data_IF_475074821217
#
_entry.id   IF_475074821217
#
_cell.length_a   1.000
_cell.length_b   1.000
_cell.length_c   1.000
_cell.angle_alpha   90.00
_cell.angle_beta   90.00
_cell.angle_gamma   90.00
#
_symmetry.space_group_name_H-M   'P 1'
#
loop_
_entity.id
_entity.type
_entity.pdbx_description
1 polymer ?
#
# COMPACT_ATOMS: atom_id res chain seq x y z
N UNK A 1 12.94 15.18 0.32
CA UNK A 1 14.24 14.63 -0.54
C UNK A 1 13.09 13.48 -1.18
N UNK A 2 13.15 13.32 -2.61
CA UNK A 2 12.50 13.03 -3.77
C UNK A 2 13.56 11.57 -4.50
N UNK A 3 12.55 10.75 -5.18
CA UNK A 3 13.35 9.50 -6.04
C UNK A 3 14.93 10.07 -6.48
N UNK A 4 15.10 11.46 -7.29
CA UNK A 4 15.91 11.60 -7.96
C UNK A 4 16.96 11.88 -6.78
N UNK A 5 16.85 12.80 -6.29
CA UNK A 5 17.83 12.80 -5.10
C UNK A 5 18.49 11.59 -4.19
N UNK A 6 17.75 10.50 -4.79
CA UNK A 6 18.27 9.16 -3.65
C UNK A 6 18.89 8.57 -5.32
N UNK A 7 19.33 8.99 -6.51
CA UNK A 7 19.69 8.43 -8.03
C UNK A 7 19.07 7.30 -8.57
N UNK A 8 17.46 7.21 -7.95
CA UNK A 8 16.91 6.14 -8.62
C UNK A 8 16.23 6.58 -9.68
N UNK A 9 15.84 5.57 -10.66
CA UNK A 9 15.41 5.93 -12.15
C UNK A 9 13.89 6.18 -12.00
N UNK A 10 13.86 7.11 -13.53
CA UNK A 10 12.25 7.45 -13.48
C UNK A 10 11.30 6.02 -13.78
N UNK A 11 10.16 6.29 -13.36
CA UNK A 11 9.31 4.71 -14.30
C UNK A 11 9.80 4.35 -15.77
N UNK A 12 9.65 5.26 -16.34
CA UNK A 12 9.29 5.47 -17.93
C UNK A 12 10.46 4.93 -18.46
N UNK A 13 11.97 4.51 -17.34
CA UNK A 13 13.06 4.14 -17.92
C UNK A 13 13.58 2.49 -17.20
N UNK A 14 12.29 2.28 -16.26
CA UNK A 14 12.56 0.79 -15.55
C UNK A 14 12.36 0.14 -16.87
N UNK A 15 12.99 -1.69 -16.67
CA UNK A 15 12.47 -2.92 -17.35
C UNK A 15 11.53 -3.38 -16.17
N UNK A 16 10.29 -3.53 -16.55
CA UNK A 16 9.34 -4.39 -15.70
C UNK A 16 8.36 -5.13 -16.37
N UNK A 17 8.59 -6.26 -15.19
CA UNK A 17 7.19 -7.09 -15.48
C UNK A 17 5.22 -6.93 -15.76
N UNK A 18 4.95 -7.70 -16.29
CA UNK A 18 3.25 -7.11 -16.20
C UNK A 18 2.81 -7.72 -15.31
N UNK A 19 1.88 -7.38 -14.32
CA UNK A 19 1.08 -7.88 -13.50
C UNK A 19 -0.86 -8.76 -14.10
N UNK A 20 -0.93 -9.54 -13.46
CA UNK A 20 -2.26 -9.70 -13.88
C UNK A 20 -3.37 -9.32 -13.33
N UNK A 21 -3.98 -8.37 -13.90
CA UNK A 21 -5.06 -7.80 -13.65
C UNK A 21 -6.47 -8.37 -13.36
N UNK A 22 -6.41 -9.11 -12.18
CA UNK A 22 -8.18 -10.14 -12.57
C UNK A 22 -9.59 -9.54 -12.62
N UNK A 23 -10.10 -9.00 -13.91
CA UNK A 23 -11.04 -8.62 -14.03
C UNK A 23 -12.22 -9.13 -13.70
N UNK A 24 -12.42 -10.59 -12.77
CA UNK A 24 -13.43 -11.19 -12.41
C UNK A 24 -13.08 -10.00 -11.19
N UNK A 25 -12.79 -9.89 -10.64
CA UNK A 25 -13.12 -9.21 -9.01
C UNK A 25 -13.16 -7.71 -9.83
N UNK A 26 -14.72 -7.54 -10.04
CA UNK A 26 -15.45 -5.76 -10.66
C UNK A 26 -16.16 -5.58 -9.59
N UNK A 27 -16.21 -5.86 -8.06
CA UNK A 27 -17.04 -5.86 -7.51
C UNK A 27 -16.69 -6.26 -5.61
N UNK A 28 -17.34 -5.43 -5.20
CA UNK A 28 -16.92 -5.40 -3.42
C UNK A 28 -17.27 -6.81 -2.67
N UNK A 29 -18.83 -7.25 -3.19
CA UNK A 29 -18.93 -8.64 -2.78
C UNK A 29 -17.98 -9.62 -3.20
N UNK A 30 -16.99 -9.93 -4.07
CA UNK A 30 -16.20 -10.81 -4.53
C UNK A 30 -15.35 -10.77 -3.60
N UNK A 31 -14.63 -9.33 -3.39
CA UNK A 31 -13.71 -9.32 -2.42
C UNK A 31 -14.02 -9.16 -1.09
N UNK A 32 -15.24 -9.10 -0.36
CA UNK A 32 -15.51 -9.86 0.60
C UNK A 32 -15.49 -11.21 1.27
N UNK A 33 -15.65 -11.83 -0.01
CA UNK A 33 -15.39 -13.51 0.11
C UNK A 33 -14.24 -13.47 0.22
N UNK A 34 -13.55 -13.06 -0.58
CA UNK A 34 -11.55 -13.75 -0.46
C UNK A 34 -11.59 -12.84 0.66
N UNK A 35 -11.72 -11.45 1.09
CA UNK A 35 -10.99 -11.09 3.05
C UNK A 35 -11.68 -12.65 3.66
N UNK A 36 -13.06 -12.59 4.20
CA UNK A 36 -13.75 -13.53 4.65
C UNK A 36 -12.48 -15.32 4.52
N UNK A 37 -11.66 -15.49 3.58
CA UNK A 37 -11.06 -16.44 3.06
C UNK A 37 -9.53 -15.99 3.45
N UNK A 38 -9.69 -14.95 3.39
CA UNK A 38 -7.89 -14.57 3.90
C UNK A 38 -8.44 -14.04 5.85
N UNK A 39 -9.14 -14.19 6.66
CA UNK A 39 -9.21 -13.78 8.07
C UNK A 39 -9.14 -15.31 8.73
N UNK A 40 -8.50 -15.00 9.75
CA UNK A 40 -8.44 -16.12 10.39
C UNK A 40 -9.74 -16.32 11.58
N UNK A 41 -10.53 -17.65 11.92
CA UNK A 41 -11.56 -17.78 12.46
C UNK A 41 -11.73 -16.83 13.57
N UNK A 42 -12.24 -16.11 13.39
CA UNK A 42 -13.04 -14.48 14.53
C UNK A 42 -12.75 -13.89 14.42
N UNK A 43 -11.96 -12.99 13.85
CA UNK A 43 -11.21 -11.88 13.33
C UNK A 43 -11.91 -11.00 12.45
N UNK A 44 -12.38 -9.68 12.21
CA UNK A 44 -13.05 -8.93 11.30
C UNK A 44 -11.67 -8.35 10.63
N UNK A 45 -10.12 -9.48 10.49
CA UNK A 45 -9.29 -8.29 9.63
C UNK A 45 -8.51 -9.62 9.24
N UNK A 46 -7.49 -9.03 7.70
CA UNK A 46 -6.73 -9.78 7.46
C UNK A 46 -5.15 -9.36 8.32
N UNK A 47 -4.29 -10.48 8.13
CA UNK A 47 -2.73 -10.36 8.31
C UNK A 47 -2.17 -10.52 7.27
N UNK A 48 -0.85 -9.68 7.02
CA UNK A 48 -0.12 -9.76 6.24
C UNK A 48 0.85 -9.79 6.96
N UNK A 49 2.48 -9.87 6.17
CA UNK A 49 3.67 -9.90 6.23
C UNK A 49 4.59 -9.39 5.28
N UNK A 50 5.10 -8.30 5.92
CA UNK A 50 6.06 -7.21 4.94
C UNK A 50 7.87 -8.61 4.91
N UNK A 51 8.61 -7.47 3.88
CA UNK A 51 9.64 -8.08 3.63
C UNK A 51 10.73 -8.08 4.58
N UNK A 52 10.16 -7.59 5.94
CA UNK A 52 11.28 -7.31 7.27
C UNK A 52 10.54 -8.50 8.27
N UNK A 53 9.56 -9.21 7.82
CA UNK A 53 8.61 -10.16 8.61
C UNK A 53 7.83 -9.42 10.10
N UNK A 54 7.46 -8.14 9.38
CA UNK A 54 6.32 -7.30 10.18
C UNK A 54 4.90 -7.41 10.24
N UNK A 55 4.64 -8.02 10.82
CA UNK A 55 2.86 -8.18 11.05
C UNK A 55 2.32 -7.09 10.63
N UNK A 56 1.30 -6.74 10.20
CA UNK A 56 0.35 -5.93 9.20
C UNK A 56 -1.12 -6.60 9.71
N UNK A 57 -1.86 -5.72 9.91
CA UNK A 57 -3.78 -5.76 9.67
C UNK A 57 -3.81 -4.83 8.84
N UNK A 58 -4.92 -5.54 7.87
CA UNK A 58 -6.09 -5.12 7.62
C UNK A 58 -7.76 -5.24 8.21
N UNK A 59 -7.92 -3.80 8.13
CA UNK A 59 -9.46 -3.96 9.00
C UNK A 59 -10.21 -4.20 7.46
N UNK A 60 -11.48 -4.48 7.53
CA UNK A 60 -12.86 -4.84 6.97
C UNK A 60 -13.16 -2.88 6.70
N UNK A 61 -13.43 -2.58 8.18
CA UNK A 61 -13.88 -1.12 7.31
C UNK A 61 -13.25 -0.23 6.82
N UNK A 62 -11.87 -0.28 7.40
CA UNK A 62 -10.29 0.57 6.29
C UNK A 62 -10.31 0.46 5.38
N UNK A 63 -10.83 -0.72 4.51
CA UNK A 63 -11.16 -1.14 3.73
C UNK A 63 -12.20 -1.01 2.67
N UNK A 64 -13.23 -0.86 3.10
CA UNK A 64 -13.98 -0.30 2.60
C UNK A 64 -14.80 1.14 2.57
N UNK A 65 -14.08 1.38 3.66
CA UNK A 65 -14.29 3.18 3.78
C UNK A 65 -13.05 3.86 2.95
N UNK A 66 -11.70 3.51 3.44
CA UNK A 66 -10.69 4.55 2.81
C UNK A 66 -10.40 4.13 1.57
N UNK A 67 -10.63 2.68 0.54
CA UNK A 67 -10.04 1.76 -0.05
C UNK A 67 -10.98 1.70 -1.30
N UNK A 68 -12.44 1.25 -0.77
CA UNK A 68 -13.24 0.99 -1.85
C UNK A 68 -14.35 2.48 -1.77
N UNK A 69 -14.12 3.59 -0.85
CA UNK A 69 -15.62 4.47 -0.63
C UNK A 69 -15.82 5.04 -2.37
N UNK A 70 -16.99 5.66 -1.89
CA UNK A 70 -17.45 6.59 -3.09
C UNK A 70 -16.72 6.69 -4.01
N UNK A 71 -15.63 7.22 -3.50
CA UNK A 71 -14.88 8.65 -4.13
C UNK A 71 -13.83 8.09 -5.38
N UNK A 72 -13.71 6.89 -5.13
CA UNK A 72 -12.31 5.97 -5.58
C UNK A 72 -12.72 4.73 -6.45
N UNK A 73 -14.46 4.85 -6.78
CA UNK A 73 -15.15 3.93 -8.05
C UNK A 73 -14.48 4.00 -9.31
N UNK A 74 -13.54 4.99 -9.26
CA UNK A 74 -12.90 4.96 -10.79
C UNK A 74 -11.90 4.80 -10.93
N UNK A 75 -11.33 4.54 -9.87
CA UNK A 75 -10.04 4.13 -9.87
C UNK A 75 -9.45 2.39 -9.96
N UNK A 76 -10.53 1.37 -9.75
CA UNK A 76 -10.49 0.15 -10.19
C UNK A 76 -9.44 -0.46 -8.74
N UNK A 77 -9.19 -0.06 -7.18
CA UNK A 77 -8.62 -0.53 -6.08
C UNK A 77 -8.89 -1.71 -6.17
N UNK A 78 -9.89 -2.20 -6.38
CA UNK A 78 -10.93 -3.96 -6.25
C UNK A 78 -9.69 -4.64 -7.10
N UNK A 79 -9.50 -4.42 -7.98
CA UNK A 79 -8.51 -5.07 -8.71
C UNK A 79 -6.81 -5.57 -8.01
N UNK A 80 -7.08 -4.35 -7.68
CA UNK A 80 -5.16 -4.84 -6.90
C UNK A 80 -5.27 -5.60 -5.87
N UNK A 81 -6.36 -6.19 -4.51
CA UNK A 81 -6.21 -6.78 -3.52
C UNK A 81 -5.78 -8.09 -3.80
N UNK A 82 -5.64 -8.63 -4.61
CA UNK A 82 -4.95 -9.95 -5.23
C UNK A 82 -2.83 -9.50 -4.74
N UNK A 83 -3.00 -8.72 -4.91
CA UNK A 83 -1.26 -8.20 -5.20
C UNK A 83 -0.70 -7.47 -4.39
N UNK A 84 -1.33 -7.33 -2.78
CA UNK A 84 -1.22 -6.32 -2.05
C UNK A 84 -0.35 -7.27 -0.83
N UNK A 85 0.25 -8.57 -0.88
CA UNK A 85 1.00 -9.60 -0.17
C UNK A 85 2.59 -9.44 -0.85
N UNK A 86 2.13 -9.43 -2.04
CA UNK A 86 3.28 -9.72 -2.74
C UNK A 86 3.49 -8.02 -2.65
N UNK A 87 2.99 -6.89 -2.97
CA UNK A 87 3.95 -5.45 -2.28
C UNK A 87 4.32 -5.32 -1.09
N UNK A 88 3.94 -6.23 -0.20
CA UNK A 88 4.31 -5.99 1.15
C UNK A 88 5.53 -6.62 1.30
N UNK A 89 5.69 -8.00 0.98
CA UNK A 89 6.85 -8.83 0.78
C UNK A 89 7.84 -8.45 0.15
N UNK A 90 8.23 -8.27 -1.08
CA UNK A 90 8.70 -7.70 -2.08
C UNK A 90 8.38 -6.37 -3.13
N UNK A 91 8.57 -5.67 -1.94
CA UNK A 91 8.68 -3.90 -2.71
C UNK A 91 9.63 -3.65 -3.37
N UNK A 92 10.10 -3.26 -4.08
CA UNK A 92 10.55 -2.29 -4.99
C UNK A 92 11.32 -0.95 -4.08
N UNK A 93 10.03 -0.38 -3.70
CA UNK A 93 10.55 0.73 -2.57
C UNK A 93 9.41 1.13 -1.94
N UNK A 94 10.43 1.55 -0.48
CA UNK A 94 9.68 1.51 0.84
C UNK A 94 9.86 3.26 1.15
N UNK A 95 8.93 4.27 1.56
CA UNK A 95 8.88 5.12 2.04
C UNK A 95 8.51 5.82 3.06
N UNK A 96 9.24 6.01 3.85
CA UNK A 96 8.56 6.89 4.98
C UNK A 96 8.18 8.32 5.13
N UNK A 97 7.02 8.60 4.70
CA UNK A 97 6.36 10.05 4.16
C UNK A 97 5.97 10.87 5.57
N UNK A 98 6.24 12.08 5.50
CA UNK A 98 5.38 12.97 6.47
C UNK A 98 3.63 12.91 6.00
N UNK A 99 2.83 12.87 6.51
CA UNK A 99 1.02 12.87 6.06
C UNK A 99 1.01 14.10 6.93
N UNK A 100 1.23 14.24 8.12
CA UNK A 100 0.81 15.62 8.76
C UNK A 100 0.70 15.90 10.38
N UNK A 101 -0.02 16.44 10.58
CA UNK A 101 0.06 16.73 12.31
C UNK A 101 -0.93 16.07 12.63
N UNK A 102 -0.94 15.23 13.70
CA UNK A 102 -2.16 15.20 14.91
C UNK A 102 -2.62 16.23 15.46
N UNK A 103 -3.93 16.49 15.13
CA UNK A 103 -4.53 17.69 15.57
C UNK A 103 -4.83 17.87 16.94
N UNK A 104 -4.78 16.24 18.00
CA UNK A 104 -5.18 16.28 19.16
C UNK A 104 -4.26 16.11 20.05
N UNK A 105 -2.50 15.95 19.52
CA UNK A 105 -1.99 15.46 20.32
C UNK A 105 -1.10 16.33 19.65
N UNK A 106 -0.67 17.23 18.67
CA UNK A 106 0.21 18.20 18.28
C UNK A 106 1.63 17.12 17.33
N UNK A 107 1.31 16.00 17.66
CA UNK A 107 2.55 15.26 16.95
C UNK A 107 2.79 14.86 15.41
N UNK A 108 3.54 14.64 14.51
CA UNK A 108 3.45 14.32 13.34
C UNK A 108 3.39 12.96 12.80
N UNK A 109 2.48 13.31 12.11
CA UNK A 109 1.82 11.33 11.46
C UNK A 109 2.96 11.24 10.43
N UNK A 110 3.52 10.18 10.39
CA UNK A 110 3.96 9.33 9.19
C UNK A 110 3.24 7.97 8.61
N UNK A 111 3.95 8.10 7.62
CA UNK A 111 2.73 6.67 6.84
C UNK A 111 3.86 5.88 6.02
N UNK A 112 3.86 4.58 5.67
CA UNK A 112 4.93 3.87 5.21
C UNK A 112 4.19 3.81 3.59
N UNK A 113 4.78 3.84 2.60
CA UNK A 113 4.14 3.34 1.13
C UNK A 113 5.26 2.40 1.01
N UNK A 114 4.94 1.36 0.55
CA UNK A 114 5.32 0.48 -0.06
C UNK A 114 4.88 0.22 -1.54
N UNK A 115 6.06 0.17 -2.70
CA UNK A 115 5.74 0.16 -3.89
C UNK A 115 6.19 -0.49 -4.72
N UNK A 116 5.44 -1.09 -5.28
CA UNK A 116 5.77 -2.68 -6.25
C UNK A 116 6.10 -1.63 -7.92
N UNK A 117 6.39 -1.28 -8.83
CA UNK A 117 6.00 -1.69 -10.19
C UNK A 117 6.09 -2.77 -11.23
N UNK A 118 4.84 -2.43 -11.87
CA UNK A 118 4.62 -3.15 -13.15
C UNK A 118 4.60 -2.44 -14.27
N UNK A 119 4.64 -3.02 -15.52
CA UNK A 119 5.05 -2.40 -16.45
C UNK A 119 3.36 -1.77 -16.99
N UNK A 120 2.34 -2.19 -16.93
CA UNK A 120 0.65 -2.13 -16.74
C UNK A 120 0.04 -1.60 -15.33
N UNK A 121 1.29 -1.91 -14.22
CA UNK A 121 0.46 -1.05 -12.71
C UNK A 121 1.46 -0.45 -12.01
N UNK A 122 1.25 0.38 -10.89
CA UNK A 122 2.00 0.53 -10.48
C UNK A 122 1.57 0.64 -9.23
N UNK A 123 1.56 -0.17 -8.13
CA UNK A 123 0.86 -0.47 -6.80
C UNK A 123 1.77 0.27 -5.70
N UNK A 124 0.91 1.27 -4.91
CA UNK A 124 1.25 1.60 -3.88
C UNK A 124 0.45 0.75 -2.61
N UNK A 125 0.80 0.28 -1.65
CA UNK A 125 0.57 0.00 -0.36
C UNK A 125 0.80 1.11 0.87
N UNK A 126 0.10 1.77 1.55
CA UNK A 126 0.37 2.99 2.29
C UNK A 126 -0.18 1.94 3.52
N UNK A 127 0.70 1.75 4.80
CA UNK A 127 0.43 1.82 5.99
C UNK A 127 0.70 2.89 7.19
N UNK A 128 0.11 2.51 8.33
CA UNK A 128 0.40 3.60 9.46
C UNK A 128 0.72 2.48 10.62
N UNK A 129 1.20 2.97 11.46
CA UNK A 129 0.64 2.36 13.44
C UNK A 129 -0.52 2.89 13.58
N UNK A 130 -0.76 2.09 14.03
CA UNK A 130 -2.04 1.94 15.22
C UNK A 130 -2.39 2.91 15.73
N UNK A 131 -3.33 3.79 16.39
CA UNK A 131 -3.58 4.79 17.46
C UNK A 131 -3.08 4.07 18.58
N UNK A 132 -2.48 2.85 18.92
CA UNK A 132 -1.97 2.82 20.13
C UNK A 132 -0.64 2.52 19.78
N UNK A 133 -0.32 2.44 18.75
CA UNK A 133 1.47 1.84 18.11
C UNK A 133 1.78 0.77 18.67
N UNK A 134 1.28 -0.10 18.81
CA UNK A 134 1.22 -1.63 19.08
C UNK A 134 1.11 -2.42 17.85
N UNK A 135 0.88 -1.76 16.48
CA UNK A 135 0.79 -2.73 15.72
C UNK A 135 0.60 -1.82 14.12
N UNK A 136 1.02 -2.32 12.76
CA UNK A 136 0.85 -1.91 11.94
C UNK A 136 -0.42 -2.05 10.60
N UNK A 137 -0.99 -0.88 10.20
CA UNK A 137 -1.87 -1.16 9.75
C UNK A 137 -2.01 -0.72 8.39
N UNK A 138 -2.79 -1.03 7.04
CA UNK A 138 -2.70 -0.68 5.72
C UNK A 138 -4.22 0.32 5.96
N UNK A 139 -3.73 1.23 5.50
CA UNK A 139 -4.71 2.24 5.34
C UNK A 139 -5.43 2.38 3.93
N UNK A 140 -4.85 2.42 2.87
CA UNK A 140 -5.18 2.49 1.39
C UNK A 140 -4.31 1.48 0.52
N UNK A 141 -4.72 1.19 -0.63
CA UNK A 141 -3.84 1.28 -2.06
C UNK A 141 -4.06 1.87 -3.05
N UNK A 142 -3.68 1.65 -4.08
CA UNK A 142 -3.69 2.13 -5.41
C UNK A 142 -3.10 2.27 -6.34
N UNK A 143 -3.15 2.28 -7.77
CA UNK A 143 -2.06 2.53 -8.80
C UNK A 143 -1.50 3.97 -9.01
N UNK A 144 -0.31 4.26 -9.01
CA UNK A 144 0.20 5.34 -8.82
C UNK A 144 0.07 5.96 -10.37
N UNK A 145 -0.48 6.82 -10.92
CA UNK A 145 -0.08 7.54 -11.82
C UNK A 145 0.83 8.46 -12.07
N UNK A 146 1.78 8.73 -13.49
CA UNK A 146 3.07 8.72 -13.38
C UNK A 146 2.92 10.43 -13.34
N UNK A 147 2.47 11.13 -13.35
CA UNK A 147 1.71 12.71 -13.23
C UNK A 147 2.36 12.71 -11.47
N UNK A 148 1.89 11.99 -10.37
CA UNK A 148 2.17 11.77 -9.29
C UNK A 148 2.93 10.84 -8.94
N UNK A 149 4.53 10.49 -9.30
CA UNK A 149 5.24 9.59 -9.00
C UNK A 149 6.24 10.60 -7.72
N UNK A 150 6.46 11.56 -8.83
CA UNK A 150 7.41 12.80 -7.60
C UNK A 150 6.73 12.93 -5.97
N UNK A 151 5.48 12.95 -5.94
CA UNK A 151 4.47 12.96 -4.74
C UNK A 151 4.83 11.99 -3.77
N UNK A 152 4.83 10.48 -4.59
CA UNK A 152 4.62 9.27 -3.95
C UNK A 152 5.83 8.69 -3.55
N UNK A 153 7.23 9.05 -4.57
CA UNK A 153 8.34 8.44 -4.14
C UNK A 153 9.06 9.92 -3.61
N UNK A 154 8.80 10.35 -2.27
CA UNK A 154 9.22 11.17 -1.43
C UNK A 154 9.35 11.28 -0.30
N UNK A 155 10.14 11.31 0.46
CA UNK A 155 10.99 11.27 1.95
C UNK A 155 11.89 10.52 2.75
N UNK A 156 11.71 9.57 3.13
CA UNK A 156 12.98 8.81 3.67
C UNK A 156 12.80 7.34 2.93
N UNK A 157 13.80 7.29 2.05
CA UNK A 157 13.93 6.16 1.45
C UNK A 157 14.40 4.81 2.45
N UNK A 158 13.88 3.79 2.67
CA UNK A 158 14.36 2.73 3.50
C UNK A 158 14.86 1.87 2.82
N UNK A 159 15.57 1.85 3.03
CA UNK A 159 16.79 0.37 2.52
C UNK A 159 16.77 -0.76 3.33
N UNK A 160 17.08 -1.75 2.78
CA UNK A 160 17.31 -3.20 3.21
C UNK A 160 18.83 -2.60 3.73
N UNK A 161 19.32 -3.17 4.85
CA UNK A 161 20.81 -3.17 5.39
C UNK A 161 21.54 -3.71 4.32
N UNK A 162 22.64 -3.64 4.10
CA UNK A 162 23.19 -4.97 3.53
C UNK A 162 23.63 -5.82 4.90
N UNK A 163 23.37 -6.87 4.47
CA UNK A 163 24.43 -8.03 5.47
C UNK A 163 25.54 -8.31 5.42
#
# INVERSE_FOLDING_TARGET
MSYEKYGLEKWEDMKLEQVYLDKSIDNIQKIHELFKIKTTDNKKFVRYEDYLGRKISLRWNTYTTKTLGKKYKGQKRELLFPHIDDVLKNPDEVWLRYYGVDKRTGENIYQTDYIKFYDNAKILVNTTTTEDMEGIEINTWFSIDDVNQKERRKGILIRKGKE
#
